data_IF_304822699067
#
_entry.id   IF_304822699067
#
_cell.length_a   1.000
_cell.length_b   1.000
_cell.length_c   1.000
_cell.angle_alpha   90.00
_cell.angle_beta   90.00
_cell.angle_gamma   90.00
#
_symmetry.space_group_name_H-M   'P 1'
#
loop_
_entity.id
_entity.type
_entity.pdbx_description
1 polymer ?
#
# COMPACT_ATOMS: atom_id res chain seq x y z
N UNK A 1 -84.07 -22.70 -27.23
CA UNK A 1 -84.15 -21.55 -26.48
C UNK A 1 -82.48 -21.60 -26.08
N UNK A 2 -81.41 -21.59 -26.71
CA UNK A 2 -79.90 -21.34 -26.39
C UNK A 2 -79.45 -20.49 -25.67
N UNK A 3 -79.45 -20.32 -24.39
CA UNK A 3 -78.03 -19.26 -23.80
C UNK A 3 -76.82 -19.59 -24.49
N UNK A 4 -76.49 -18.52 -25.08
CA UNK A 4 -74.87 -18.53 -25.01
C UNK A 4 -74.06 -17.35 -24.19
N UNK A 5 -73.30 -18.31 -23.24
CA UNK A 5 -72.49 -17.63 -22.00
C UNK A 5 -71.34 -16.96 -23.07
N UNK A 6 -71.15 -15.50 -22.95
CA UNK A 6 -69.63 -15.06 -23.07
C UNK A 6 -68.69 -15.26 -22.24
N UNK A 7 -67.50 -15.97 -22.26
CA UNK A 7 -67.11 -15.33 -20.83
C UNK A 7 -66.42 -14.34 -21.50
N UNK A 8 -65.88 -13.54 -20.86
CA UNK A 8 -65.23 -12.05 -21.28
C UNK A 8 -63.64 -12.81 -20.20
N UNK A 9 -62.31 -12.79 -21.07
CA UNK A 9 -61.13 -12.81 -20.58
C UNK A 9 -60.54 -11.45 -20.27
N UNK A 10 -60.46 -10.71 -18.61
CA UNK A 10 -59.61 -9.82 -18.45
C UNK A 10 -58.35 -10.16 -18.42
N UNK A 11 -57.23 -9.92 -19.34
CA UNK A 11 -56.41 -10.22 -19.49
C UNK A 11 -55.57 -8.95 -18.61
N UNK A 12 -54.77 -9.23 -17.05
CA UNK A 12 -54.29 -8.53 -16.17
C UNK A 12 -53.19 -8.58 -16.60
N UNK A 13 -52.71 -7.29 -17.64
CA UNK A 13 -51.30 -6.75 -17.86
C UNK A 13 -50.47 -6.59 -16.72
N UNK A 14 -49.45 -7.68 -15.77
CA UNK A 14 -48.97 -7.07 -14.95
C UNK A 14 -47.67 -6.06 -15.62
N UNK A 15 -47.52 -5.03 -15.27
CA UNK A 15 -46.24 -4.06 -15.66
C UNK A 15 -45.28 -4.48 -14.40
N UNK A 16 -44.62 -5.56 -14.76
CA UNK A 16 -43.39 -5.56 -14.27
C UNK A 16 -42.69 -4.29 -14.20
N UNK A 17 -42.56 -3.04 -13.50
CA UNK A 17 -41.70 -1.73 -13.39
C UNK A 17 -40.33 -2.60 -12.85
N UNK A 18 -39.75 -3.05 -13.26
CA UNK A 18 -37.89 -2.54 -13.50
C UNK A 18 -37.86 -1.43 -13.21
N UNK A 19 -37.59 -1.11 -11.79
CA UNK A 19 -37.07 0.00 -11.11
C UNK A 19 -35.81 -0.34 -11.51
N UNK A 20 -34.99 0.30 -12.19
CA UNK A 20 -33.54 0.40 -12.44
C UNK A 20 -32.82 0.69 -11.34
N UNK A 21 -32.13 -0.04 -10.73
CA UNK A 21 -31.48 -0.13 -9.82
C UNK A 21 -30.32 0.47 -10.38
N UNK A 22 -30.14 1.41 -9.99
CA UNK A 22 -28.89 2.65 -10.16
C UNK A 22 -27.74 1.71 -10.32
N UNK A 23 -27.57 2.01 -11.42
CA UNK A 23 -25.93 0.89 -11.62
C UNK A 23 -23.94 1.64 -10.76
N UNK A 24 -23.73 1.03 -10.23
CA UNK A 24 -22.34 1.57 -9.27
C UNK A 24 -21.46 0.56 -10.07
N UNK A 25 -20.59 1.59 -9.65
CA UNK A 25 -18.70 1.06 -9.85
C UNK A 25 -18.33 0.93 -8.30
N UNK A 26 -18.25 -0.19 -8.22
CA UNK A 26 -17.39 -0.32 -7.03
C UNK A 26 -16.25 -0.23 -7.00
N UNK A 27 -15.60 0.99 -6.43
CA UNK A 27 -13.66 0.71 -6.21
C UNK A 27 -13.05 -0.07 -5.12
N UNK A 28 -11.93 -0.84 -5.10
CA UNK A 28 -11.61 -1.52 -4.19
C UNK A 28 -10.03 -0.78 -3.88
N UNK A 29 -9.37 -0.66 -3.25
CA UNK A 29 -8.53 0.12 -2.84
C UNK A 29 -7.79 -0.28 -1.61
N UNK A 30 -6.26 -1.31 -2.00
CA UNK A 30 -5.34 -1.38 -1.26
C UNK A 30 -3.91 -0.77 -1.14
N UNK A 31 -3.24 -0.42 -0.09
CA UNK A 31 -1.92 0.48 -0.26
C UNK A 31 -1.01 -0.06 1.08
N UNK A 32 0.24 0.31 1.18
CA UNK A 32 0.93 -0.19 1.94
C UNK A 32 0.87 -1.44 2.65
N UNK A 33 0.66 -2.48 1.88
CA UNK A 33 0.63 -3.66 1.99
C UNK A 33 2.07 -4.79 2.73
N UNK A 34 3.02 -3.83 2.49
CA UNK A 34 4.20 -4.59 3.34
C UNK A 34 4.53 -5.96 3.23
N UNK A 35 4.60 -6.46 2.20
CA UNK A 35 4.73 -8.09 2.37
C UNK A 35 3.42 -8.64 3.21
N UNK A 36 2.72 -8.12 3.29
CA UNK A 36 1.70 -8.98 4.42
C UNK A 36 0.66 -9.78 3.94
N UNK A 37 1.50 -11.03 3.06
CA UNK A 37 1.11 -12.26 2.88
C UNK A 37 -0.17 -13.27 3.50
N UNK A 38 0.67 -13.44 4.81
CA UNK A 38 -0.55 -14.02 6.08
C UNK A 38 -0.22 -12.96 6.88
N UNK A 39 -1.09 -13.16 7.88
CA UNK A 39 -1.63 -12.32 9.10
C UNK A 39 -0.28 -12.52 10.24
N UNK A 40 0.12 -11.25 10.48
CA UNK A 40 1.29 -11.84 11.79
C UNK A 40 0.85 -12.75 12.53
N UNK A 41 -0.46 -12.86 13.30
CA UNK A 41 -0.84 -14.05 13.99
C UNK A 41 -2.79 -14.23 13.12
N UNK A 42 -2.74 -14.89 13.34
CA UNK A 42 -4.14 -15.45 13.57
C UNK A 42 -5.12 -14.70 13.53
N UNK A 43 -4.69 -14.31 14.89
CA UNK A 43 -6.22 -13.57 15.51
C UNK A 43 -5.85 -12.01 15.34
N UNK A 44 -4.95 -11.49 14.42
CA UNK A 44 -4.50 -9.92 14.34
C UNK A 44 -5.54 -10.14 12.57
N UNK A 45 -5.39 -8.45 12.25
CA UNK A 45 -5.96 -8.16 11.30
C UNK A 45 -4.86 -8.10 10.14
N UNK A 46 -5.02 -8.35 9.15
CA UNK A 46 -4.41 -8.04 7.99
C UNK A 46 -4.12 -9.56 7.18
N UNK A 47 -3.32 -9.41 6.01
CA UNK A 47 -3.14 -10.83 5.00
C UNK A 47 -3.58 -10.81 3.91
N UNK A 48 -2.95 -10.62 2.87
CA UNK A 48 -2.98 -10.27 1.60
C UNK A 48 -4.10 -11.60 0.91
N UNK A 49 -3.78 -12.84 1.81
CA UNK A 49 -4.94 -14.15 1.56
C UNK A 49 -5.99 -13.46 1.80
N UNK A 50 -6.34 -12.67 2.99
CA UNK A 50 -7.66 -12.26 3.54
C UNK A 50 -8.41 -11.56 2.50
N UNK A 51 -7.32 -10.24 1.94
CA UNK A 51 -7.71 -9.71 1.15
C UNK A 51 -8.27 -10.00 -0.25
N UNK A 52 -8.01 -11.40 -0.40
CA UNK A 52 -8.38 -11.49 -1.56
C UNK A 52 -9.54 -12.10 -1.37
N UNK A 53 -9.94 -12.83 -0.23
CA UNK A 53 -11.27 -12.98 0.15
C UNK A 53 -12.31 -12.07 0.06
N UNK A 54 -11.89 -11.27 0.49
CA UNK A 54 -13.59 -9.85 0.67
C UNK A 54 -13.06 -9.74 -0.50
N UNK A 55 -12.03 -9.30 -1.84
CA UNK A 55 -12.15 -9.10 -2.93
C UNK A 55 -12.84 -9.87 -3.75
N UNK A 56 -12.87 -11.20 -3.66
CA UNK A 56 -13.76 -12.59 -4.14
C UNK A 56 -15.32 -12.54 -3.94
N UNK A 57 -15.23 -11.64 -2.60
CA UNK A 57 -16.67 -11.45 -1.67
C UNK A 57 -17.99 -10.62 -2.68
N UNK A 58 -16.59 -9.31 -2.79
CA UNK A 58 -17.76 -8.24 -3.42
C UNK A 58 -17.98 -8.18 -5.17
N UNK A 59 -16.91 -9.25 -5.32
CA UNK A 59 -16.87 -9.19 -7.28
C UNK A 59 -18.27 -10.02 -7.25
N UNK A 60 -18.83 -11.31 -6.19
CA UNK A 60 -19.51 -11.78 -6.57
C UNK A 60 -21.18 -11.03 -6.46
N UNK A 61 -20.66 -10.29 -5.62
CA UNK A 61 -22.23 -9.39 -5.18
C UNK A 61 -22.79 -8.17 -6.19
N UNK A 62 -20.86 -7.70 -6.78
CA UNK A 62 -21.19 -6.15 -7.48
C UNK A 62 -20.86 -6.69 -8.85
N UNK A 63 -21.74 -5.89 -9.54
CA UNK A 63 -21.25 -6.33 -11.16
C UNK A 63 -20.07 -5.75 -11.55
N UNK A 64 -19.77 -4.37 -11.31
CA UNK A 64 -18.88 -3.29 -12.03
C UNK A 64 -17.96 -3.39 -10.97
N UNK A 65 -16.45 -4.04 -10.38
CA UNK A 65 -15.77 -3.91 -9.84
C UNK A 65 -14.36 -3.27 -10.14
N UNK A 66 -13.63 -2.28 -9.78
CA UNK A 66 -12.15 -2.03 -10.22
C UNK A 66 -11.42 -2.46 -8.92
N UNK A 67 -10.08 -2.95 -9.13
CA UNK A 67 -9.00 -3.02 -7.64
C UNK A 67 -7.99 -2.55 -7.86
N UNK A 68 -7.87 -1.42 -7.34
CA UNK A 68 -6.80 -0.73 -7.17
C UNK A 68 -5.86 -0.70 -6.19
N UNK A 69 -4.12 -0.38 -6.33
CA UNK A 69 -2.89 -0.53 -5.49
C UNK A 69 -2.16 0.86 -5.42
N UNK A 70 -2.18 1.62 -4.46
CA UNK A 70 -1.37 2.55 -3.81
C UNK A 70 0.02 2.36 -3.73
N UNK A 71 0.54 1.44 -3.92
CA UNK A 71 1.97 0.78 -3.56
C UNK A 71 2.77 0.37 -2.67
N UNK A 72 3.95 0.62 -2.48
CA UNK A 72 4.98 -0.19 -1.39
C UNK A 72 3.94 -1.35 -1.00
N UNK A 73 3.98 -2.28 -2.24
CA UNK A 73 3.27 -3.88 -1.87
C UNK A 73 4.18 -4.71 -1.42
N UNK A 74 5.31 -4.52 -1.37
CA UNK A 74 6.29 -5.48 -0.58
C UNK A 74 7.67 -4.58 0.38
N UNK A 75 8.35 -5.09 0.67
CA UNK A 75 9.24 -5.07 1.89
C UNK A 75 8.11 -5.15 3.49
N UNK A 76 8.88 -5.96 4.17
CA UNK A 76 8.16 -5.76 6.09
C UNK A 76 7.74 -7.40 6.23
N UNK A 77 8.01 -8.01 5.86
CA UNK A 77 7.71 -9.81 6.23
C UNK A 77 9.26 -10.47 5.01
N UNK A 78 9.06 -12.02 5.74
CA UNK A 78 10.14 -12.55 5.62
C UNK A 78 10.04 -13.23 4.33
N UNK A 79 8.72 -12.74 3.22
CA UNK A 79 8.42 -13.42 2.19
C UNK A 79 9.23 -12.30 1.23
N UNK A 80 9.36 -10.93 1.11
CA UNK A 80 10.03 -10.21 0.30
C UNK A 80 11.95 -10.37 0.76
N UNK A 81 12.29 -10.60 1.88
CA UNK A 81 13.54 -11.07 1.64
C UNK A 81 13.80 -12.12 1.36
N UNK A 82 13.15 -13.61 1.66
CA UNK A 82 13.57 -14.35 0.70
C UNK A 82 13.33 -14.68 -1.05
N UNK A 83 12.16 -14.00 -1.32
CA UNK A 83 11.99 -14.35 -2.49
C UNK A 83 11.62 -12.77 -3.34
N UNK A 84 12.01 -11.55 -2.69
CA UNK A 84 12.31 -10.68 -3.30
C UNK A 84 11.00 -10.32 -4.29
N UNK A 85 9.62 -9.72 -3.56
CA UNK A 85 8.40 -9.82 -4.31
C UNK A 85 7.95 -11.00 -5.36
N UNK A 86 8.07 -11.56 -5.37
CA UNK A 86 7.87 -12.64 -6.43
C UNK A 86 6.42 -13.15 -6.01
N UNK A 87 6.23 -13.62 -4.86
CA UNK A 87 5.25 -13.65 -4.00
C UNK A 87 4.16 -12.87 -3.68
N UNK A 88 4.78 -11.06 -3.47
CA UNK A 88 3.34 -11.04 -3.16
C UNK A 88 2.85 -10.13 -4.62
N UNK A 89 3.39 -10.17 -5.47
CA UNK A 89 3.22 -9.68 -6.78
C UNK A 89 2.35 -10.94 -7.66
N UNK A 90 2.80 -11.92 -7.24
CA UNK A 90 1.96 -13.03 -8.05
C UNK A 90 0.44 -13.89 -7.11
N UNK A 91 0.34 -12.81 -5.76
CA UNK A 91 -0.36 -12.74 -4.96
C UNK A 91 -1.15 -11.57 -5.27
N UNK A 92 -1.24 -10.64 -5.73
CA UNK A 92 -1.91 -9.45 -7.00
C UNK A 92 -2.51 -9.79 -7.92
N UNK A 93 -1.22 -10.95 -9.17
CA UNK A 93 -2.66 -11.27 -10.24
C UNK A 93 -3.46 -12.44 -9.83
N UNK A 94 -3.32 -12.65 -9.01
CA UNK A 94 -4.31 -13.62 -8.49
C UNK A 94 -5.53 -13.04 -7.49
N UNK A 95 -5.16 -11.93 -7.46
CA UNK A 95 -6.41 -10.99 -6.65
C UNK A 95 -6.88 -10.27 -8.07
N UNK A 96 -6.28 -10.46 -9.44
CA UNK A 96 -6.95 -9.87 -10.07
C UNK A 96 -7.04 -8.17 -10.48
N UNK A 97 -5.74 -7.31 -9.96
CA UNK A 97 -5.93 -5.81 -9.67
C UNK A 97 -6.29 -5.12 -11.39
N UNK A 98 -6.50 -4.63 -11.30
CA UNK A 98 -6.70 -3.45 -12.40
C UNK A 98 -6.16 -2.39 -12.76
N UNK A 99 -5.10 -2.25 -11.62
CA UNK A 99 -3.64 -1.37 -12.00
C UNK A 99 -2.77 -1.04 -10.10
N UNK A 100 -2.13 -0.76 -10.52
CA UNK A 100 -1.25 -0.51 -8.99
C UNK A 100 0.31 0.80 -9.72
N UNK A 101 -0.07 1.57 -8.55
CA UNK A 101 1.17 2.43 -8.27
C UNK A 101 2.47 2.39 -8.00
N UNK A 102 3.70 2.74 -8.23
CA UNK A 102 4.89 2.49 -7.58
C UNK A 102 5.27 3.40 -5.87
N UNK A 103 5.45 2.93 -5.34
CA UNK A 103 5.61 3.58 -3.95
C UNK A 103 7.43 3.53 -3.66
N UNK A 104 7.72 3.72 -2.48
CA UNK A 104 9.18 3.85 -2.54
C UNK A 104 10.35 2.69 -2.10
N UNK A 105 8.97 1.46 -1.39
CA UNK A 105 10.06 0.26 -1.35
C UNK A 105 9.97 -0.95 -2.25
N UNK A 106 9.16 -0.74 -3.64
CA UNK A 106 9.84 -1.35 -4.57
C UNK A 106 10.98 -1.01 -5.09
N UNK A 107 11.51 -0.26 -4.80
CA UNK A 107 13.03 0.42 -5.01
C UNK A 107 14.22 -0.37 -4.14
N UNK A 108 13.62 -0.99 -3.15
CA UNK A 108 14.54 -1.57 -1.91
C UNK A 108 15.64 -2.52 -2.81
N UNK A 109 14.99 -3.64 -3.24
CA UNK A 109 15.96 -4.49 -4.10
C UNK A 109 16.68 -4.44 -5.73
N UNK A 110 16.05 -2.65 -5.92
CA UNK A 110 17.07 -1.77 -7.22
C UNK A 110 16.14 -1.98 -8.17
N UNK A 111 16.26 -0.92 -9.11
CA UNK A 111 15.16 -0.86 -10.24
C UNK A 111 15.09 -2.49 -11.06
N UNK A 112 16.22 -3.28 -11.25
CA UNK A 112 16.68 -3.93 -12.06
C UNK A 112 15.72 -5.28 -11.37
N UNK A 113 15.68 -5.43 -10.45
CA UNK A 113 15.10 -6.12 -9.81
C UNK A 113 13.11 -6.31 -9.61
N UNK A 114 12.86 -4.91 -9.51
CA UNK A 114 11.72 -4.61 -9.72
C UNK A 114 11.25 -4.80 -11.31
N UNK A 115 12.25 -4.26 -11.96
CA UNK A 115 11.69 -4.66 -13.37
C UNK A 115 11.54 -6.02 -14.26
N UNK A 116 12.26 -7.16 -13.05
CA UNK A 116 12.14 -8.65 -13.64
C UNK A 116 10.98 -8.98 -12.79
N UNK A 117 9.88 -8.48 -11.74
CA UNK A 117 8.68 -8.54 -10.86
C UNK A 117 7.81 -7.87 -11.92
N UNK A 118 8.20 -6.51 -12.41
CA UNK A 118 7.12 -6.21 -13.19
C UNK A 118 6.67 -6.87 -14.53
N UNK A 119 7.53 -7.71 -15.14
CA UNK A 119 7.28 -8.24 -16.66
C UNK A 119 6.68 -9.54 -16.44
N UNK A 120 6.34 -9.82 -14.57
CA UNK A 120 5.56 -11.13 -14.92
C UNK A 120 3.88 -10.72 -13.81
N UNK A 121 4.03 -9.32 -13.73
CA UNK A 121 2.28 -8.72 -13.01
C UNK A 121 1.39 -8.72 -14.35
N UNK A 122 0.28 -9.20 -13.78
CA UNK A 122 -0.76 -9.41 -15.47
C UNK A 122 -1.79 -8.21 -15.66
N UNK A 123 -1.04 -7.15 -14.69
CA UNK A 123 -1.97 -5.87 -14.45
C UNK A 123 -1.09 -4.38 -14.91
N UNK A 124 -1.76 -3.53 -15.35
CA UNK A 124 -0.54 -2.06 -15.80
C UNK A 124 -0.35 -1.72 -14.49
N UNK A 125 0.98 -1.52 -14.10
CA UNK A 125 1.70 -0.70 -13.25
C UNK A 125 1.76 0.67 -13.97
N UNK A 126 1.31 2.04 -12.90
CA UNK A 126 1.24 3.38 -13.43
C UNK A 126 2.05 4.38 -12.56
N UNK A 127 2.71 5.40 -13.29
CA UNK A 127 3.56 6.00 -12.80
C UNK A 127 3.71 7.61 -13.68
N UNK A 128 3.03 8.98 -13.64
CA UNK A 128 3.66 9.63 -14.40
C UNK A 128 4.36 10.65 -14.05
N UNK A 129 4.77 10.45 -12.83
CA UNK A 129 5.67 11.69 -12.62
C UNK A 129 7.30 11.30 -12.14
N UNK A 130 7.54 9.41 -12.33
CA UNK A 130 8.81 9.06 -12.73
C UNK A 130 9.15 9.29 -13.98
N UNK A 131 10.45 9.86 -14.18
CA UNK A 131 11.30 9.96 -15.95
C UNK A 131 11.98 8.75 -15.66
N UNK A 132 11.34 7.29 -16.05
CA UNK A 132 11.74 6.22 -16.67
C UNK A 132 12.95 5.24 -17.95
N UNK A 133 12.52 6.82 -18.95
CA UNK A 133 13.59 5.76 -20.21
C UNK A 133 14.61 5.72 -20.15
N UNK A 134 15.28 6.01 -18.91
CA UNK A 134 16.74 5.67 -19.21
C UNK A 134 17.15 4.46 -18.02
N UNK A 135 16.03 3.69 -17.71
CA UNK A 135 16.01 2.58 -16.69
C UNK A 135 15.41 1.16 -17.50
N UNK A 136 15.35 0.24 -16.57
CA UNK A 136 14.93 -0.89 -17.09
C UNK A 136 12.82 -0.82 -16.99
N UNK A 137 12.89 0.03 -16.54
CA UNK A 137 10.97 0.23 -16.29
C UNK A 137 10.27 1.04 -17.59
N UNK A 138 11.18 0.98 -18.60
CA UNK A 138 11.01 1.94 -19.22
C UNK A 138 9.49 2.16 -20.31
N UNK A 139 9.57 0.34 -20.68
CA UNK A 139 8.52 0.07 -21.51
C UNK A 139 7.64 -0.99 -20.40
N UNK A 140 7.63 -1.15 -19.12
CA UNK A 140 6.88 -1.70 -18.44
C UNK A 140 5.80 -0.74 -17.51
N UNK A 141 6.30 0.70 -17.58
CA UNK A 141 5.39 1.43 -16.67
C UNK A 141 4.61 2.45 -17.56
N UNK A 142 3.25 3.07 -17.56
CA UNK A 142 2.66 3.86 -17.88
C UNK A 142 2.26 4.76 -17.30
N UNK A 143 1.68 6.34 -17.73
CA UNK A 143 1.54 7.32 -16.90
C UNK A 143 0.00 6.82 -16.42
N UNK A 144 -0.46 6.69 -17.26
CA UNK A 144 -1.94 6.06 -16.72
C UNK A 144 -2.90 4.95 -17.77
N UNK A 145 -3.78 4.96 -17.31
CA UNK A 145 -4.89 3.62 -17.85
C UNK A 145 -6.50 4.40 -17.91
N UNK A 146 -6.97 4.19 -18.63
CA UNK A 146 -8.34 4.46 -19.10
C UNK A 146 -9.44 3.08 -19.11
N UNK A 147 -10.08 3.03 -17.73
CA UNK A 147 -11.05 2.15 -17.85
C UNK A 147 -12.63 2.49 -18.06
N UNK A 148 -13.63 1.99 -19.29
CA UNK A 148 -14.73 1.65 -19.36
C UNK A 148 -15.77 1.37 -17.84
N UNK A 149 -16.92 1.95 -17.48
CA UNK A 149 -17.41 1.12 -17.08
C UNK A 149 -19.11 1.84 -17.19
N UNK A 150 -19.68 1.03 -17.82
CA UNK A 150 -21.40 1.50 -18.22
C UNK A 150 -21.64 2.69 -19.28
N UNK A 151 -20.16 2.65 -20.17
CA UNK A 151 -20.28 4.00 -20.89
C UNK A 151 -19.63 5.01 -20.54
N UNK A 152 -19.00 4.89 -19.33
CA UNK A 152 -18.27 5.94 -18.35
C UNK A 152 -17.20 5.37 -18.28
N UNK A 153 -15.97 6.67 -19.06
CA UNK A 153 -14.35 6.40 -19.07
C UNK A 153 -13.99 7.29 -17.18
N UNK A 154 -13.07 6.07 -17.04
CA UNK A 154 -12.54 6.50 -15.78
C UNK A 154 -10.79 6.28 -15.83
N UNK A 155 -10.03 7.35 -15.86
CA UNK A 155 -8.85 7.52 -15.89
C UNK A 155 -7.67 7.62 -15.00
N UNK A 156 -7.26 6.72 -14.96
CA UNK A 156 -6.53 6.25 -13.13
C UNK A 156 -5.13 6.63 -13.94
N UNK A 157 -4.47 7.73 -12.83
CA UNK A 157 -3.57 8.40 -13.02
C UNK A 157 -2.41 7.80 -11.73
N UNK A 158 -1.36 7.13 -11.95
CA UNK A 158 -0.15 6.88 -10.75
C UNK A 158 0.65 8.17 -10.47
N UNK A 159 1.32 8.38 -9.16
CA UNK A 159 2.07 9.07 -8.74
C UNK A 159 3.00 8.64 -7.71
N UNK A 160 4.02 8.89 -7.51
CA UNK A 160 4.90 8.85 -6.19
C UNK A 160 5.71 9.28 -5.58
N UNK A 161 6.44 9.54 -4.58
CA UNK A 161 6.90 9.83 -3.48
C UNK A 161 8.61 10.53 -4.03
N UNK A 162 8.62 11.41 -4.01
CA UNK A 162 10.67 11.80 -4.25
C UNK A 162 11.51 10.77 -3.53
N UNK A 163 11.91 10.03 -4.16
CA UNK A 163 12.57 8.52 -3.72
C UNK A 163 13.89 9.55 -2.80
N UNK A 164 14.29 10.85 -2.61
CA UNK A 164 15.37 11.26 -2.40
C UNK A 164 15.43 11.47 -0.46
N UNK A 165 16.29 10.64 -0.46
CA UNK A 165 16.05 10.22 1.23
C UNK A 165 15.31 8.98 1.63
N UNK A 166 14.23 8.66 1.03
CA UNK A 166 13.47 7.49 1.12
C UNK A 166 14.24 6.03 0.54
N UNK A 167 15.17 6.43 -0.30
CA UNK A 167 15.72 5.33 -1.10
C UNK A 167 17.03 5.27 -1.24
N UNK A 168 17.72 4.00 -1.22
CA UNK A 168 18.98 4.20 -1.37
C UNK A 168 19.27 4.57 -2.68
N UNK A 169 20.26 5.76 -2.97
CA UNK A 169 20.11 6.34 -4.18
C UNK A 169 21.13 5.55 -5.54
N UNK A 170 21.29 4.48 -5.45
CA UNK A 170 21.91 3.27 -6.14
C UNK A 170 20.68 2.42 -7.22
N UNK A 171 19.41 2.68 -6.24
CA UNK A 171 18.54 1.67 -5.82
C UNK A 171 17.45 2.00 -7.00
N UNK A 172 17.34 3.65 -7.36
CA UNK A 172 16.77 4.35 -8.15
C UNK A 172 17.58 4.79 -9.23
N UNK A 173 18.62 4.70 -9.31
CA UNK A 173 19.59 5.21 -10.87
C UNK A 173 18.96 5.04 -11.93
N UNK A 174 19.25 6.52 -12.45
CA UNK A 174 18.34 6.77 -14.20
C UNK A 174 17.13 7.38 -14.29
N UNK A 175 16.41 6.72 -12.60
CA UNK A 175 15.35 7.85 -13.31
C UNK A 175 15.28 9.27 -12.10
N UNK A 176 14.62 10.08 -13.18
CA UNK A 176 13.80 11.61 -12.40
C UNK A 176 13.06 11.74 -12.23
N UNK A 177 12.52 12.94 -11.23
CA UNK A 177 11.66 12.68 -10.17
C UNK A 177 10.84 14.01 -11.05
N UNK A 178 9.79 14.11 -11.36
CA UNK A 178 8.72 15.57 -10.92
C UNK A 178 7.73 15.86 -10.08
N UNK A 179 7.47 16.90 -9.81
CA UNK A 179 6.37 17.19 -8.88
C UNK A 179 4.92 16.45 -8.89
N UNK A 180 4.24 15.98 -8.32
CA UNK A 180 3.56 14.56 -8.77
C UNK A 180 2.33 15.55 -8.69
N UNK A 181 1.64 16.43 -8.40
CA UNK A 181 0.31 17.00 -7.70
C UNK A 181 0.02 17.97 -9.18
N UNK A 182 1.12 18.45 -9.53
CA UNK A 182 0.58 19.66 -10.89
C UNK A 182 0.55 19.08 -12.25
N UNK A 183 1.27 17.67 -12.09
CA UNK A 183 1.19 16.55 -13.41
C UNK A 183 0.17 16.23 -13.29
N UNK A 184 -0.24 15.77 -12.02
CA UNK A 184 -1.26 14.66 -11.94
C UNK A 184 -2.82 15.67 -12.92
N UNK A 185 -2.89 16.79 -12.00
CA UNK A 185 -3.80 17.57 -12.37
C UNK A 185 -3.99 18.05 -13.57
N UNK A 186 -2.58 18.28 -14.32
CA UNK A 186 -2.59 18.60 -15.90
C UNK A 186 -3.05 17.40 -16.62
N UNK A 187 -2.60 15.89 -16.58
CA UNK A 187 -3.26 14.87 -17.15
C UNK A 187 -4.70 14.53 -17.00
N UNK A 188 -5.19 14.65 -15.99
CA UNK A 188 -6.52 14.86 -15.74
C UNK A 188 -7.54 15.99 -16.51
N UNK A 189 -6.59 17.19 -16.72
CA UNK A 189 -7.31 17.95 -17.39
C UNK A 189 -7.23 17.87 -18.91
N UNK A 190 -6.12 17.47 -19.71
CA UNK A 190 -5.90 17.27 -20.78
C UNK A 190 -7.02 15.77 -21.24
N UNK A 191 -7.25 14.90 -20.68
CA UNK A 191 -8.30 13.80 -21.21
C UNK A 191 -9.24 13.81 -21.02
N UNK A 192 -9.82 15.22 -20.20
CA UNK A 192 -11.40 15.38 -20.00
C UNK A 192 -11.67 16.29 -21.05
N UNK A 193 -10.45 17.32 -21.09
CA UNK A 193 -10.52 18.44 -22.06
C UNK A 193 -10.59 17.41 -23.77
N UNK A 194 -9.84 16.31 -24.13
CA UNK A 194 -10.06 15.26 -25.46
C UNK A 194 -10.87 14.56 -25.49
N UNK A 195 -12.49 14.68 -24.22
CA UNK A 195 -13.06 14.00 -24.05
C UNK A 195 -12.92 12.54 -24.20
N UNK A 196 -11.38 12.19 -23.20
CA UNK A 196 -10.44 10.58 -23.22
C UNK A 196 -11.30 10.20 -21.59
N UNK A 197 -11.67 11.11 -20.80
CA UNK A 197 -11.79 10.51 -19.45
C UNK A 197 -13.17 11.62 -18.92
N UNK A 198 -14.12 10.79 -18.21
CA UNK A 198 -15.72 11.67 -17.56
C UNK A 198 -14.89 11.63 -16.09
N UNK A 199 -14.52 10.92 -15.87
CA UNK A 199 -14.04 11.17 -14.12
C UNK A 199 -12.33 10.86 -14.17
N UNK A 200 -11.23 11.23 -12.72
CA UNK A 200 -10.04 11.19 -12.69
C UNK A 200 -9.92 10.12 -11.37
N UNK A 201 -9.30 9.39 -11.60
CA UNK A 201 -8.63 8.96 -10.21
C UNK A 201 -7.11 9.17 -9.95
N UNK A 202 -6.59 9.70 -9.14
CA UNK A 202 -5.09 9.49 -9.00
C UNK A 202 -5.10 8.36 -7.75
N UNK A 203 -4.08 7.50 -8.20
CA UNK A 203 -3.56 6.55 -7.45
C UNK A 203 -2.04 7.12 -6.71
N UNK A 204 -2.16 7.47 -5.82
CA UNK A 204 -0.68 8.18 -5.20
C UNK A 204 -0.09 7.23 -3.61
N UNK A 205 1.06 7.76 -4.03
CA UNK A 205 1.75 7.52 -3.30
C UNK A 205 3.15 8.32 -2.19
N UNK A 206 2.04 9.47 -2.17
CA UNK A 206 2.95 10.94 -1.78
C UNK A 206 2.53 11.01 0.15
N UNK A 207 1.53 10.43 0.66
CA UNK A 207 1.13 10.32 2.07
C UNK A 207 0.22 11.81 1.86
N UNK A 208 -0.87 11.10 2.79
CA UNK A 208 -2.08 11.97 3.26
C UNK A 208 -2.03 13.31 3.71
N UNK A 209 -0.74 13.71 4.08
CA UNK A 209 -0.16 15.37 4.87
C UNK A 209 1.07 15.71 4.23
N UNK A 210 1.39 17.25 4.04
CA UNK A 210 2.37 17.32 3.91
C UNK A 210 3.51 16.90 5.75
N UNK A 211 4.21 15.73 5.55
CA UNK A 211 5.37 15.91 6.11
C UNK A 211 6.38 17.33 7.10
N UNK A 212 6.25 18.36 6.40
CA UNK A 212 6.85 19.55 6.55
C UNK A 212 6.15 20.27 5.06
N UNK A 213 6.06 21.91 6.09
CA UNK A 213 5.32 23.19 4.70
C UNK A 213 5.95 22.97 3.41
N UNK A 214 5.30 22.95 2.46
CA UNK A 214 5.50 23.02 1.10
C UNK A 214 5.67 21.61 0.38
N UNK A 215 6.10 20.36 1.02
CA UNK A 215 5.79 19.36 0.70
C UNK A 215 4.60 18.62 -0.60
N UNK A 216 4.67 17.52 -0.91
CA UNK A 216 3.54 17.10 -1.90
C UNK A 216 2.83 16.12 -0.78
N UNK A 217 1.57 16.07 -1.26
CA UNK A 217 0.86 15.78 -0.31
C UNK A 217 -0.52 15.40 -1.06
N UNK A 218 -1.19 13.92 -0.17
CA UNK A 218 -2.92 13.99 -1.21
C UNK A 218 -3.94 15.20 -0.87
N UNK A 219 -3.87 15.56 0.56
CA UNK A 219 -4.29 16.70 0.94
C UNK A 219 -4.47 18.23 0.38
N UNK A 220 -2.74 18.42 -0.09
CA UNK A 220 -2.59 19.43 -0.47
C UNK A 220 -3.12 19.41 -1.96
N UNK A 221 -2.77 17.89 -2.41
CA UNK A 221 -3.22 17.57 -4.16
C UNK A 221 -4.34 18.31 -4.55
N UNK A 222 -5.40 17.87 -3.29
CA UNK A 222 -7.16 17.96 -3.94
C UNK A 222 -7.52 19.49 -3.88
N UNK A 223 -6.76 19.84 -2.38
CA UNK A 223 -6.96 21.73 -2.73
C UNK A 223 -6.45 21.93 -3.72
N UNK A 224 -5.44 21.86 -4.27
CA UNK A 224 -4.89 22.84 -5.31
C UNK A 224 -5.04 22.09 -6.89
N UNK A 225 -5.39 21.19 -6.86
CA UNK A 225 -6.04 20.49 -7.96
C UNK A 225 -7.29 21.07 -9.08
N UNK A 226 -8.15 20.82 -10.19
CA UNK A 226 -9.21 21.43 -10.74
C UNK A 226 -9.58 20.29 -11.23
N UNK A 227 -8.98 19.27 -11.76
CA UNK A 227 -9.27 18.67 -12.80
C UNK A 227 -9.36 16.71 -11.97
N UNK A 228 -9.38 16.73 -11.00
CA UNK A 228 -9.12 15.48 -10.25
C UNK A 228 -10.67 15.52 -9.46
N UNK A 229 -10.89 13.75 -9.49
CA UNK A 229 -12.15 13.65 -8.55
C UNK A 229 -12.01 12.64 -7.52
N UNK A 230 -10.63 11.85 -7.34
CA UNK A 230 -10.46 10.97 -6.34
C UNK A 230 -9.43 10.64 -5.99
N UNK A 231 -8.72 10.56 -5.41
CA UNK A 231 -7.41 10.50 -4.62
C UNK A 231 -7.48 9.29 -4.02
N UNK A 232 -6.75 7.90 -4.58
CA UNK A 232 -6.13 6.63 -3.52
C UNK A 232 -5.46 6.83 -2.96
N UNK A 233 -4.93 7.22 -1.76
CA UNK A 233 -3.66 7.40 -1.43
C UNK A 233 -2.18 6.06 -0.71
N UNK A 234 -1.61 6.27 -0.15
CA UNK A 234 -0.66 5.75 0.60
C UNK A 234 0.06 6.53 1.24
N UNK A 235 1.25 5.47 1.37
CA UNK A 235 2.66 6.54 2.03
C UNK A 235 2.54 6.19 3.69
N UNK A 236 1.88 7.08 3.78
CA UNK A 236 1.47 7.90 5.75
C UNK A 236 0.97 7.07 5.98
N UNK A 237 0.66 5.67 6.18
CA UNK A 237 -0.45 4.57 6.72
C UNK A 237 -1.45 5.03 7.24
N UNK A 238 -1.86 6.45 7.07
CA UNK A 238 -2.87 7.16 7.47
C UNK A 238 -4.37 6.32 7.62
N UNK A 239 -4.63 5.53 8.30
CA UNK A 239 -5.87 5.49 8.32
C UNK A 239 -7.68 6.21 7.99
N UNK A 240 -7.52 6.57 6.92
CA UNK A 240 -8.81 7.38 6.98
C UNK A 240 -10.35 6.63 6.75
N UNK A 241 -10.92 7.06 8.41
CA UNK A 241 -12.45 6.50 8.37
C UNK A 241 -13.43 7.06 8.65
N UNK A 242 -14.21 7.43 7.37
CA UNK A 242 -15.40 8.27 7.37
C UNK A 242 -16.44 7.77 9.13
N UNK A 243 -16.58 6.75 9.14
CA UNK A 243 -17.63 6.32 10.03
C UNK A 243 -17.00 7.04 11.57
N UNK A 244 -15.75 7.07 11.40
CA UNK A 244 -15.56 7.78 12.84
C UNK A 244 -14.92 9.44 12.80
N UNK A 245 -14.92 9.68 11.89
CA UNK A 245 -14.37 11.11 11.47
C UNK A 245 -13.28 11.69 11.89
N UNK A 246 -12.02 10.59 11.85
CA UNK A 246 -11.06 10.54 12.79
C UNK A 246 -10.12 12.12 11.90
N UNK A 247 -10.20 11.43 10.71
CA UNK A 247 -9.50 12.92 9.34
C UNK A 247 -10.74 13.32 8.33
N UNK A 248 -9.98 14.38 7.93
CA UNK A 248 -11.09 14.83 6.68
C UNK A 248 -10.86 14.48 5.71
N UNK A 249 -11.52 14.17 5.01
CA UNK A 249 -11.59 13.29 3.95
C UNK A 249 -12.33 13.99 2.12
N UNK A 250 -13.19 14.87 2.53
CA UNK A 250 -13.70 15.49 1.62
C UNK A 250 -12.79 16.73 1.32
N UNK A 251 -12.05 17.31 0.38
CA UNK A 251 -11.97 18.94 -0.31
C UNK A 251 -12.54 19.36 -1.10
N UNK A 252 -12.58 20.93 -1.16
CA UNK A 252 -12.86 21.87 -2.42
C UNK A 252 -11.79 21.92 -2.87
N UNK A 253 -11.89 21.78 -4.28
CA UNK A 253 -10.63 21.84 -5.01
C UNK A 253 -10.66 23.58 -5.56
N UNK A 254 -9.82 23.61 -6.45
CA UNK A 254 -9.77 24.93 -7.31
C UNK A 254 -10.88 25.51 -7.98
N UNK A 255 -11.91 24.37 -8.52
CA UNK A 255 -12.58 24.49 -9.31
C UNK A 255 -13.75 24.76 -8.46
N UNK A 256 -14.07 24.54 -7.26
CA UNK A 256 -15.27 24.65 -6.42
C UNK A 256 -16.01 22.99 -5.90
N UNK A 257 -15.04 21.87 -6.57
CA UNK A 257 -15.57 20.76 -6.57
C UNK A 257 -15.29 20.04 -5.68
N UNK A 258 -15.92 19.35 -5.29
CA UNK A 258 -15.45 17.88 -3.48
C UNK A 258 -14.50 17.07 -4.48
N UNK A 259 -13.38 16.85 -3.92
CA UNK A 259 -12.45 15.55 -4.39
C UNK A 259 -12.20 14.84 -2.84
N UNK A 260 -12.68 13.92 -3.01
CA UNK A 260 -13.07 12.63 -1.84
C UNK A 260 -11.37 12.32 -1.86
N UNK A 261 -10.67 11.96 -0.90
CA UNK A 261 -9.38 11.34 -0.60
C UNK A 261 -9.27 10.28 0.42
N UNK A 262 -8.94 9.20 0.05
CA UNK A 262 -8.52 7.50 0.93
C UNK A 262 -7.53 7.64 1.14
N UNK A 263 -7.34 6.71 2.18
CA UNK A 263 -6.47 5.82 2.71
C UNK A 263 -6.36 4.88 3.80
N UNK A 264 -6.13 3.64 3.20
CA UNK A 264 -5.93 2.66 4.45
C UNK A 264 -4.59 2.60 5.16
N UNK A 265 -5.21 1.97 6.83
CA UNK A 265 -4.07 1.29 7.00
C UNK A 265 -3.06 0.50 6.36
N UNK A 266 -1.62 0.47 7.14
CA UNK A 266 -0.62 -0.82 6.04
C UNK A 266 -0.58 -1.83 6.29
N UNK A 267 -0.82 -2.94 6.30
CA UNK A 267 -0.62 -4.34 6.34
C UNK A 267 -1.51 -4.90 5.93
N UNK A 268 -2.59 -4.77 4.80
CA UNK A 268 -3.49 -5.31 4.76
C UNK A 268 -4.60 -5.33 5.51
N UNK A 269 -4.22 -4.00 6.77
CA UNK A 269 -5.40 -4.03 7.58
C UNK A 269 -7.33 -3.81 7.69
N UNK A 270 -7.09 -3.12 6.29
CA UNK A 270 -8.12 -2.26 6.00
C UNK A 270 -8.20 -2.48 4.45
N UNK A 271 -9.08 -2.14 3.64
CA UNK A 271 -9.47 -2.14 2.58
C UNK A 271 -10.37 -0.94 2.24
N UNK A 272 -10.04 -0.02 1.26
CA UNK A 272 -10.79 1.01 1.14
C UNK A 272 -11.95 0.52 -0.04
N UNK A 273 -13.23 0.68 0.22
CA UNK A 273 -14.72 0.80 -0.66
C UNK A 273 -15.24 2.06 -1.18
N UNK A 274 -15.10 2.06 -2.18
CA UNK A 274 -15.46 3.40 -2.75
C UNK A 274 -16.68 2.88 -3.50
N UNK A 275 -17.84 3.48 -3.89
CA UNK A 275 -18.83 3.30 -4.15
C UNK A 275 -19.31 4.53 -5.05
N UNK A 276 -19.21 4.36 -6.69
CA UNK A 276 -19.17 5.62 -7.25
C UNK A 276 -21.28 5.17 -8.34
N UNK A 277 -21.97 6.35 -8.16
CA UNK A 277 -23.29 6.23 -8.91
C UNK A 277 -23.19 6.67 -10.32
N UNK A 278 -22.84 5.50 -11.57
CA UNK A 278 -22.68 5.75 -12.76
C UNK A 278 -23.62 6.39 -13.56
N UNK A 279 -24.88 7.14 -12.65
CA UNK A 279 -25.76 7.67 -13.53
C UNK A 279 -25.33 9.28 -13.23
N UNK A 280 -24.58 9.18 -12.20
CA UNK A 280 -24.60 10.59 -11.53
C UNK A 280 -23.29 10.27 -11.25
N UNK A 281 -21.98 11.09 -11.93
CA UNK A 281 -20.51 10.83 -11.59
C UNK A 281 -20.26 12.11 -10.55
N UNK A 282 -20.98 13.27 -10.33
CA UNK A 282 -20.90 14.56 -9.45
C UNK A 282 -21.38 14.65 -8.62
N UNK A 283 -22.49 13.25 -7.45
CA UNK A 283 -22.35 12.84 -6.93
C UNK A 283 -21.06 12.26 -5.43
N UNK A 284 -20.81 13.06 -4.48
CA UNK A 284 -19.75 12.51 -3.90
C UNK A 284 -19.67 11.10 -3.66
N UNK A 285 -19.28 10.22 -3.82
CA UNK A 285 -19.09 8.82 -3.75
C UNK A 285 -19.79 8.44 -2.27
N UNK A 286 -19.87 7.22 -2.10
CA UNK A 286 -19.94 6.81 -0.93
C UNK A 286 -18.34 6.05 -0.27
N UNK A 287 -18.05 6.34 0.61
CA UNK A 287 -16.70 5.62 1.29
C UNK A 287 -17.01 4.91 2.30
N UNK A 288 -16.57 3.62 2.26
CA UNK A 288 -16.39 2.57 3.71
C UNK A 288 -14.96 2.19 3.83
N UNK A 289 -14.58 1.93 4.96
CA UNK A 289 -13.35 1.15 5.40
C UNK A 289 -13.47 -0.23 5.78
N UNK A 290 -13.39 -1.63 4.94
CA UNK A 290 -13.55 -2.30 5.34
C UNK A 290 -12.78 -3.55 6.13
N UNK A 291 -12.63 -3.57 7.13
CA UNK A 291 -11.77 -4.17 8.13
C UNK A 291 -11.42 -5.93 7.48
N UNK A 292 -10.07 -5.71 7.64
CA UNK A 292 -9.56 -7.31 7.15
C UNK A 292 -9.00 -8.19 8.58
N UNK A 293 -9.80 -9.38 8.77
CA UNK A 293 -9.80 -9.98 9.98
C UNK A 293 -9.91 -11.70 9.62
N UNK A 294 -10.36 -12.33 10.93
CA UNK A 294 -10.50 -13.92 10.52
C UNK A 294 -12.04 -14.12 10.07
N UNK A 295 -12.88 -13.00 9.90
CA UNK A 295 -13.88 -13.39 9.80
C UNK A 295 -14.07 -13.81 7.70
N UNK A 296 -12.81 -13.41 7.24
CA UNK A 296 -12.79 -14.28 5.79
C UNK A 296 -11.82 -15.34 6.09
N UNK A 297 -11.11 -16.01 6.98
CA UNK A 297 -10.30 -17.31 7.75
C UNK A 297 -11.29 -18.24 6.36
N UNK A 298 -12.71 -18.31 6.61
CA UNK A 298 -13.55 -19.63 6.14
C UNK A 298 -13.60 -19.51 4.84
N UNK A 299 -13.09 -18.74 4.12
CA UNK A 299 -13.61 -18.29 2.60
C UNK A 299 -11.95 -18.08 1.69
N UNK A 300 -10.72 -18.36 2.29
CA UNK A 300 -9.73 -18.88 1.69
C UNK A 300 -9.65 -19.49 0.40
N UNK A 301 -9.38 -18.90 -0.51
CA UNK A 301 -9.23 -19.62 -2.32
C UNK A 301 -8.16 -20.93 -1.99
N UNK A 302 -8.70 -22.02 -2.33
CA UNK A 302 -8.03 -23.23 -1.76
C UNK A 302 -7.13 -23.36 -2.86
N UNK A 303 -6.77 -22.82 -4.49
CA UNK A 303 -5.93 -22.79 -5.57
C UNK A 303 -4.26 -21.86 -5.05
N UNK A 304 -5.08 -21.12 -4.07
CA UNK A 304 -4.10 -19.79 -3.73
C UNK A 304 -3.24 -20.23 -2.09
N UNK A 305 -4.17 -20.95 -1.32
CA UNK A 305 -3.68 -21.47 -0.41
C UNK A 305 -2.37 -22.55 -0.84
N UNK A 306 -2.46 -23.34 -1.63
CA UNK A 306 -2.27 -24.87 -2.37
C UNK A 306 -0.83 -24.12 -3.00
N UNK A 307 -0.82 -22.90 -3.83
CA UNK A 307 0.16 -22.42 -4.34
C UNK A 307 1.23 -21.45 -3.81
N UNK A 308 0.47 -21.33 -2.17
CA UNK A 308 1.33 -20.15 -1.16
C UNK A 308 2.22 -21.41 -0.49
N UNK A 309 1.62 -22.38 -0.12
CA UNK A 309 1.93 -23.28 0.75
C UNK A 309 3.44 -23.84 0.76
N UNK A 310 4.58 -23.89 -0.19
CA UNK A 310 5.94 -24.35 -0.35
C UNK A 310 6.52 -23.12 0.27
N UNK A 311 6.01 -21.72 -0.39
CA UNK A 311 6.57 -20.45 0.41
C UNK A 311 6.65 -20.35 1.78
N UNK A 312 5.33 -20.41 2.32
CA UNK A 312 5.02 -20.68 3.84
C UNK A 312 6.06 -21.89 4.43
N UNK A 313 6.01 -22.94 3.76
CA UNK A 313 6.85 -23.96 4.41
C UNK A 313 8.23 -23.57 4.93
N UNK A 314 8.82 -22.50 3.44
CA UNK A 314 10.01 -22.25 3.10
C UNK A 314 10.29 -21.25 4.24
N UNK A 315 8.98 -19.88 4.52
CA UNK A 315 9.41 -18.89 5.36
C UNK A 315 9.76 -19.42 6.99
N UNK A 316 8.92 -20.41 7.48
CA UNK A 316 8.65 -21.58 8.56
C UNK A 316 9.86 -22.22 8.53
N UNK A 317 10.80 -22.84 7.70
CA UNK A 317 11.89 -23.31 8.24
C UNK A 317 13.63 -22.40 8.42
N UNK A 318 13.14 -21.20 7.44
CA UNK A 318 14.05 -19.94 7.93
C UNK A 318 13.99 -19.71 9.34
N UNK A 319 12.95 -19.22 9.55
CA UNK A 319 12.27 -18.06 10.47
C UNK A 319 12.41 -19.75 12.06
N UNK A 320 12.62 -20.89 11.71
CA UNK A 320 13.01 -21.36 12.86
C UNK A 320 14.39 -21.94 12.78
N UNK A 321 15.22 -21.49 11.96
CA UNK A 321 16.99 -20.97 12.25
C UNK A 321 17.45 -20.82 13.88
N UNK A 322 18.04 -21.91 14.69
CA UNK A 322 18.14 -21.12 15.92
C UNK A 322 19.73 -20.69 15.52
N UNK A 323 20.08 -19.51 16.30
CA UNK A 323 21.07 -18.71 15.86
C UNK A 323 21.99 -18.02 17.05
N UNK A 324 21.46 -18.43 18.62
CA UNK A 324 21.67 -17.94 19.82
C UNK A 324 20.97 -18.46 20.56
N UNK A 325 21.38 -18.02 22.05
CA UNK A 325 20.31 -17.77 22.97
C UNK A 325 20.32 -16.49 24.19
N UNK A 326 19.80 -16.62 25.02
CA UNK A 326 19.52 -15.35 25.82
C UNK A 326 19.57 -16.46 27.07
N UNK A 327 20.23 -16.02 28.44
CA UNK A 327 20.05 -16.68 29.79
C UNK A 327 19.35 -15.68 30.57
N UNK A 328 18.47 -14.61 30.08
CA UNK A 328 17.40 -14.08 30.34
C UNK A 328 16.81 -13.30 29.52
N UNK A 329 15.33 -12.94 30.31
CA UNK A 329 14.15 -12.02 29.61
C UNK A 329 14.28 -10.91 28.94
N UNK A 330 14.51 -10.47 27.71
CA UNK A 330 15.26 -9.44 27.66
C UNK A 330 13.56 -8.40 27.04
N UNK A 331 13.32 -7.33 27.44
CA UNK A 331 12.21 -6.47 27.03
C UNK A 331 12.65 -5.59 26.02
N UNK A 332 12.10 -5.49 25.12
CA UNK A 332 12.51 -4.57 23.93
C UNK A 332 12.77 -2.97 24.89
N UNK A 333 11.98 -2.64 25.45
CA UNK A 333 12.50 -1.47 25.86
C UNK A 333 13.09 -1.52 26.95
N UNK A 334 13.82 -2.37 27.53
CA UNK A 334 14.82 -2.44 28.74
C UNK A 334 16.26 -1.99 27.60
N UNK A 335 17.02 -1.36 29.12
CA UNK A 335 18.37 -1.16 29.12
C UNK A 335 19.29 -2.38 28.18
N UNK A 336 18.66 -3.50 28.52
CA UNK A 336 19.90 -4.44 28.15
C UNK A 336 19.55 -4.63 26.63
N UNK A 337 18.44 -4.45 26.16
CA UNK A 337 17.72 -4.78 24.99
C UNK A 337 18.71 -3.60 24.24
N UNK A 338 18.20 -2.44 24.47
CA UNK A 338 19.28 -1.74 23.57
C UNK A 338 20.52 -1.48 23.63
N UNK A 339 21.46 -1.68 24.41
CA UNK A 339 22.64 -1.99 24.41
C UNK A 339 22.86 -3.18 23.62
N UNK A 340 22.61 -4.36 23.41
CA UNK A 340 22.62 -5.55 22.71
C UNK A 340 22.20 -5.11 21.51
N UNK A 341 21.48 -4.11 21.00
CA UNK A 341 21.16 -4.00 19.97
C UNK A 341 22.00 -3.22 19.54
N UNK A 342 22.37 -1.99 20.03
CA UNK A 342 23.72 -1.03 19.52
C UNK A 342 24.97 -1.80 19.08
N UNK A 343 25.79 -2.52 20.23
CA UNK A 343 26.62 -3.33 20.49
C UNK A 343 26.24 -4.12 19.25
N UNK A 344 25.32 -4.95 18.24
CA UNK A 344 25.06 -5.74 17.84
C UNK A 344 25.62 -4.78 16.20
N UNK A 345 25.25 -3.52 16.47
CA UNK A 345 25.13 -2.99 15.09
C UNK A 345 26.87 -2.15 14.73
N UNK A 346 27.37 -2.11 16.31
CA UNK A 346 28.99 -1.94 16.14
C UNK A 346 29.57 -2.75 15.95
N UNK A 347 29.31 -4.16 16.35
CA UNK A 347 30.22 -5.01 15.61
C UNK A 347 30.10 -5.50 14.43
N UNK A 348 28.90 -5.40 13.49
CA UNK A 348 28.97 -5.79 12.27
C UNK A 348 29.44 -4.49 11.50
N UNK A 349 29.43 -3.24 12.04
CA UNK A 349 29.60 -1.72 11.68
C UNK A 349 31.53 -2.38 11.75
N UNK A 350 31.50 -2.67 12.53
CA UNK A 350 33.78 -2.90 12.70
C UNK A 350 33.99 -4.13 11.18
N UNK A 351 33.17 -4.87 11.55
CA UNK A 351 33.39 -6.06 10.74
C UNK A 351 33.22 -6.20 9.21
N UNK A 352 32.40 -5.40 8.91
CA UNK A 352 31.69 -5.08 7.52
C UNK A 352 32.82 -4.08 6.98
N UNK A 353 33.08 -2.75 7.59
CA UNK A 353 34.23 -1.96 7.22
C UNK A 353 35.42 -1.93 7.36
N UNK A 354 35.99 -2.64 8.20
CA UNK A 354 37.47 -3.65 8.49
C UNK A 354 37.74 -1.99 9.60
N UNK A 355 37.24 -0.96 9.82
CA UNK A 355 37.71 -0.08 10.82
C UNK A 355 37.01 -0.13 12.19
N UNK A 356 37.94 0.30 13.10
CA UNK A 356 37.60 0.60 14.87
C UNK A 356 36.07 1.47 14.63
N UNK A 357 35.46 1.11 15.57
CA UNK A 357 34.05 2.02 15.47
C UNK A 357 34.06 2.13 17.03
N UNK A 358 33.94 3.39 17.76
CA UNK A 358 33.83 3.67 19.20
C UNK A 358 32.71 3.40 19.35
N UNK A 359 31.23 3.71 19.01
CA UNK A 359 29.80 3.39 19.44
C UNK A 359 28.88 3.13 18.26
N UNK A 360 27.72 1.90 18.91
CA UNK A 360 26.56 1.89 18.11
C UNK A 360 25.60 2.56 17.79
N UNK A 361 25.09 3.02 17.44
CA UNK A 361 23.56 4.02 17.77
C UNK A 361 22.43 3.21 16.83
N UNK A 362 21.23 2.79 17.62
CA UNK A 362 19.93 2.38 16.51
C UNK A 362 19.09 3.11 17.63
N UNK A 363 17.86 3.29 16.46
CA UNK A 363 16.56 3.72 17.67
C UNK A 363 15.72 2.87 18.14
N UNK A 364 15.28 3.37 19.40
CA UNK A 364 14.37 2.19 19.77
C UNK A 364 12.81 1.83 19.54
N UNK A 365 12.84 2.74 18.55
CA UNK A 365 11.61 2.55 17.81
C UNK A 365 11.84 1.45 16.93
N UNK A 366 12.98 1.25 16.43
CA UNK A 366 12.70 -0.03 15.49
C UNK A 366 12.83 -1.45 16.34
N UNK A 367 13.01 -1.53 17.79
CA UNK A 367 12.78 -2.75 18.35
C UNK A 367 11.30 -3.27 18.43
N UNK A 368 10.97 -4.33 18.07
CA UNK A 368 9.38 -4.41 18.06
C UNK A 368 8.91 -5.56 19.25
N UNK A 369 9.62 -6.26 19.50
CA UNK A 369 9.33 -7.67 20.04
C UNK A 369 10.90 -7.64 21.30
N UNK A 370 9.84 -8.43 22.06
CA UNK A 370 11.18 -9.09 23.76
C UNK A 370 11.62 -10.41 23.12
N UNK A 371 12.82 -10.84 23.66
CA UNK A 371 13.76 -12.10 23.70
C UNK A 371 13.08 -13.11 24.76
N UNK A 372 13.18 -14.07 24.66
CA UNK A 372 12.48 -14.58 26.27
C UNK A 372 13.78 -15.82 26.22
N UNK A 373 13.81 -15.76 27.85
CA UNK A 373 15.30 -16.84 28.02
C UNK A 373 15.07 -18.08 27.39
N UNK A 374 16.20 -18.43 26.68
CA UNK A 374 15.92 -19.67 25.99
C UNK A 374 16.59 -20.07 24.70
N UNK A 375 16.69 -20.38 23.82
CA UNK A 375 16.95 -20.43 22.40
C UNK A 375 16.43 -19.32 21.60
N UNK A 376 17.17 -18.50 20.63
CA UNK A 376 16.44 -17.79 19.96
C UNK A 376 16.96 -18.02 18.70
N UNK A 377 15.55 -17.96 17.50
CA UNK A 377 15.85 -18.16 16.96
C UNK A 377 15.44 -17.43 15.38
N UNK A 378 16.14 -17.23 14.29
CA UNK A 378 15.72 -16.44 13.24
C UNK A 378 15.03 -15.45 13.17
N UNK A 379 13.57 -16.16 13.14
CA UNK A 379 12.47 -15.64 13.18
C UNK A 379 12.05 -14.27 14.75
N UNK A 380 12.95 -14.57 15.84
CA UNK A 380 12.67 -13.74 16.97
C UNK A 380 13.31 -12.39 16.50
N UNK A 381 14.42 -12.93 16.07
CA UNK A 381 15.50 -11.61 15.20
C UNK A 381 14.83 -10.49 14.72
N UNK A 382 14.00 -11.18 13.50
CA UNK A 382 13.32 -10.04 12.45
C UNK A 382 12.19 -10.19 13.05
N UNK A 383 11.32 -10.71 14.51
CA UNK A 383 10.40 -10.03 15.04
C UNK A 383 10.71 -8.90 15.77
N UNK A 384 11.79 -8.63 16.30
CA UNK A 384 12.65 -8.06 17.19
C UNK A 384 12.81 -6.47 16.11
N UNK A 385 13.80 -7.16 14.93
CA UNK A 385 14.10 -5.44 13.84
C UNK A 385 13.17 -6.18 12.51
N UNK A 386 12.11 -5.64 12.55
CA UNK A 386 12.03 -6.06 11.26
C UNK A 386 11.45 -5.43 9.55
N UNK A 387 12.96 -4.69 10.32
CA UNK A 387 13.30 -3.34 9.22
C UNK A 387 14.22 -3.58 8.77
N UNK A 388 14.77 -3.63 7.42
CA UNK A 388 15.48 -3.40 6.30
C UNK A 388 16.46 -2.70 6.19
N UNK A 389 17.10 -1.78 7.41
CA UNK A 389 18.09 -0.92 7.64
C UNK A 389 19.63 -1.24 7.15
N UNK A 390 20.14 -0.21 6.80
CA UNK A 390 21.72 -0.51 6.44
C UNK A 390 22.30 0.28 7.14
N UNK A 391 23.43 -0.59 7.63
CA UNK A 391 24.65 -0.29 9.36
C UNK A 391 25.22 0.51 7.96
N UNK A 392 25.38 2.33 8.72
CA UNK A 392 26.46 2.76 7.79
C UNK A 392 28.06 3.50 9.02
N UNK A 393 28.75 3.55 8.62
CA UNK A 393 29.92 3.87 9.24
C UNK A 393 30.03 5.28 8.77
N UNK A 394 30.19 5.86 9.70
CA UNK A 394 30.52 7.48 9.93
C UNK A 394 31.80 7.99 10.73
N UNK A 395 32.27 8.71 10.15
CA UNK A 395 33.88 9.73 10.66
C UNK A 395 33.08 11.36 11.17
N UNK A 396 33.37 11.73 12.88
CA UNK A 396 32.62 12.71 13.27
C UNK A 396 33.67 13.17 14.04
N UNK A 397 33.70 14.51 14.04
CA UNK A 397 35.00 15.00 15.62
C UNK A 397 33.75 15.07 16.76
N UNK A 398 34.79 15.67 17.86
CA UNK A 398 34.03 15.04 19.37
C UNK A 398 32.94 16.25 19.23
N UNK A 399 33.06 17.36 18.85
CA UNK A 399 31.97 18.95 19.00
C UNK A 399 30.99 18.38 18.15
N UNK A 400 31.11 17.44 17.46
CA UNK A 400 29.46 17.30 16.27
C UNK A 400 28.98 16.17 17.13
N UNK A 401 29.98 14.95 17.59
CA UNK A 401 29.22 13.74 18.51
C UNK A 401 28.72 14.42 19.52
N UNK A 402 28.85 15.51 20.35
CA UNK A 402 28.65 16.04 21.50
C UNK A 402 27.08 17.11 21.67
N UNK A 403 26.83 17.56 20.20
CA UNK A 403 25.84 18.32 19.92
C UNK A 403 24.55 17.47 19.16
N UNK A 404 24.83 15.93 18.65
CA UNK A 404 24.12 14.75 18.47
C UNK A 404 23.78 14.93 19.64
N UNK A 405 24.05 14.34 20.66
CA UNK A 405 23.99 13.65 21.92
C UNK A 405 23.11 14.84 22.77
N UNK A 406 23.66 15.78 23.10
CA UNK A 406 22.76 16.88 23.61
C UNK A 406 21.81 17.06 22.69
N UNK A 407 21.09 17.03 21.32
CA UNK A 407 20.08 17.35 20.81
C UNK A 407 19.14 15.85 20.96
N UNK A 408 19.79 14.37 21.33
CA UNK A 408 18.83 13.22 21.44
C UNK A 408 18.63 13.10 22.85
N UNK A 409 19.25 13.69 23.87
CA UNK A 409 18.87 13.76 24.74
C UNK A 409 17.63 14.75 25.30
N UNK A 410 17.40 16.24 24.48
CA UNK A 410 16.39 16.46 24.61
C UNK A 410 15.18 15.79 23.72
N UNK A 411 14.86 14.90 23.20
CA UNK A 411 14.09 14.02 23.34
C UNK A 411 13.58 12.73 23.89
N UNK A 412 12.70 12.74 25.03
CA UNK A 412 12.48 12.29 25.63
C UNK A 412 12.21 10.57 24.96
N UNK A 413 12.98 9.63 25.03
CA UNK A 413 12.59 8.09 24.61
C UNK A 413 13.35 7.77 23.43
N UNK A 414 14.66 8.09 23.13
CA UNK A 414 15.57 8.14 21.50
C UNK A 414 16.87 8.04 22.40
N UNK A 415 17.17 7.16 23.62
CA UNK A 415 18.27 6.50 23.17
C UNK A 415 18.12 4.87 23.29
#
# INVERSE_FOLDING_TARGET
MRLRKTLATCALGAILASGAMAENLVILHTNDMHSNVRPEQLTKPGGMVRVKAAVDSIRRAEPYVMLLDAGDDVQGQMYFTLFKGEVEYEMMNRMGYDAATIGNHEFDNGIESLADNYRRVEFPVINANYGLKETALSDLVKPYIIRNFHGKRFAVIGVGANPDRLVIANNYKGMTYRDPMALADSIAGALKADDRADYAIVLSHIGYRPGKAGLPSDSVMALSSSNIDLILGGHSHTSINPATGNHQYVFTNKAGKNVLVAQNRNECHTITKITIDLDDLQKLPAYELLPIDSRYDGRLDAATEAWLKPFDEEVARVMAIIIGSTDEDMQRNSTVMRNWAADAVKTVGERLSGVEVDAGVTNSGGLRSDFHKGELSLGEVYNLMPFDNNIVVLEMNGALLQECLDNLAMKDGQC
#
